data_IF_547262240360
#
_entry.id   IF_547262240360
#
_cell.length_a   1.000
_cell.length_b   1.000
_cell.length_c   1.000
_cell.angle_alpha   90.00
_cell.angle_beta   90.00
_cell.angle_gamma   90.00
#
_symmetry.space_group_name_H-M   'P 1'
#
loop_
_entity.id
_entity.type
_entity.pdbx_description
1 polymer ?
#
# COMPACT_ATOMS: atom_id res chain seq x y z
N UNK A 1 -25.88 7.18 -4.37
CA UNK A 1 -24.29 6.31 -3.71
C UNK A 1 -23.36 6.56 -4.76
N UNK A 2 -23.53 6.68 -6.50
CA UNK A 2 -22.29 6.77 -6.99
C UNK A 2 -21.46 8.78 -6.37
N UNK A 3 -21.93 9.42 -6.60
CA UNK A 3 -21.47 10.81 -6.31
C UNK A 3 -20.67 10.48 -4.45
N UNK A 4 -21.38 10.54 -3.42
CA UNK A 4 -20.27 9.90 -2.82
C UNK A 4 -19.46 9.26 -2.25
N UNK A 5 -19.37 7.70 -3.33
CA UNK A 5 -18.48 6.98 -3.09
C UNK A 5 -17.48 7.63 -4.02
N UNK A 6 -17.58 8.35 -5.23
CA UNK A 6 -16.69 9.18 -5.92
C UNK A 6 -16.26 10.09 -4.95
N UNK A 7 -16.81 10.66 -4.11
CA UNK A 7 -15.92 11.31 -2.89
C UNK A 7 -15.12 10.86 -2.43
N UNK A 8 -15.51 9.99 -1.68
CA UNK A 8 -14.82 9.05 -0.82
C UNK A 8 -13.19 8.42 -1.76
N UNK A 9 -13.58 8.38 -2.35
CA UNK A 9 -12.45 7.42 -3.66
C UNK A 9 -11.23 8.36 -3.46
N UNK A 10 -12.00 9.67 -4.30
CA UNK A 10 -10.98 10.58 -4.95
C UNK A 10 -9.84 11.20 -3.45
N UNK A 11 -10.71 11.52 -2.24
CA UNK A 11 -9.76 12.07 -1.20
C UNK A 11 -8.85 10.41 -0.85
N UNK A 12 -9.08 9.48 -0.62
CA UNK A 12 -8.50 8.41 -0.81
C UNK A 12 -7.09 8.37 -1.61
N UNK A 13 -7.54 8.84 -3.07
CA UNK A 13 -6.71 9.11 -3.93
C UNK A 13 -5.34 9.86 -3.83
N UNK A 14 -5.74 11.06 -3.04
CA UNK A 14 -4.63 11.82 -2.99
C UNK A 14 -3.72 11.81 -1.67
N UNK A 15 -4.37 10.32 -0.80
CA UNK A 15 -3.35 10.01 0.83
C UNK A 15 -2.71 8.76 0.03
N UNK A 16 -3.01 7.96 -1.06
CA UNK A 16 -1.80 7.10 -1.80
C UNK A 16 -1.00 8.25 -2.29
N UNK A 17 -1.35 8.79 -2.98
CA UNK A 17 -0.38 9.81 -3.80
C UNK A 17 0.65 10.43 -2.85
N UNK A 18 0.52 10.45 -1.45
CA UNK A 18 1.20 11.35 -0.85
C UNK A 18 2.46 9.91 0.14
N UNK A 19 1.39 9.22 0.02
CA UNK A 19 1.97 7.70 0.38
C UNK A 19 3.58 7.44 -0.14
N UNK A 20 2.94 7.08 -1.31
CA UNK A 20 3.68 6.72 -2.26
C UNK A 20 5.27 7.34 -2.63
N UNK A 21 5.02 9.25 -2.61
CA UNK A 21 6.26 9.75 -2.58
C UNK A 21 6.82 9.81 -1.32
N UNK A 22 6.51 9.55 -0.01
CA UNK A 22 7.36 9.79 1.31
C UNK A 22 8.00 8.18 0.92
N UNK A 23 7.63 6.98 0.53
CA UNK A 23 8.18 5.96 0.29
C UNK A 23 9.08 6.05 -0.58
N UNK A 24 9.07 6.66 -1.67
CA UNK A 24 10.17 7.14 -2.82
C UNK A 24 11.32 7.83 -2.12
N UNK A 25 11.09 8.76 -1.62
CA UNK A 25 11.65 9.83 -0.89
C UNK A 25 12.63 8.89 0.33
N UNK A 26 12.03 7.95 1.11
CA UNK A 26 12.85 7.44 2.21
C UNK A 26 13.73 5.99 1.20
N UNK A 27 13.32 5.58 -0.05
CA UNK A 27 13.77 4.44 -0.43
C UNK A 27 15.41 5.47 -1.08
N UNK A 28 15.28 6.29 -1.48
CA UNK A 28 15.86 7.24 -2.28
C UNK A 28 17.20 7.48 -1.25
N UNK A 29 16.71 7.89 -0.29
CA UNK A 29 17.67 8.48 1.11
C UNK A 29 18.62 7.20 1.44
N UNK A 30 17.86 6.17 1.61
CA UNK A 30 17.80 4.44 2.06
C UNK A 30 19.59 4.13 0.75
N UNK A 31 18.82 4.34 -0.66
CA UNK A 31 19.82 4.15 -1.38
C UNK A 31 21.37 4.49 -1.39
N UNK A 32 21.60 6.05 -0.78
CA UNK A 32 22.09 7.07 -1.17
C UNK A 32 23.23 6.84 0.02
N UNK A 33 22.17 6.28 1.31
CA UNK A 33 23.31 6.41 2.77
C UNK A 33 23.81 4.65 2.36
N UNK A 34 23.25 3.82 2.10
CA UNK A 34 23.89 2.26 1.79
C UNK A 34 25.55 2.69 0.63
N UNK A 35 25.03 3.67 -0.17
CA UNK A 35 26.07 3.12 -1.23
C UNK A 35 27.56 4.52 -0.22
N UNK A 36 26.97 5.41 0.46
CA UNK A 36 28.31 5.80 1.15
C UNK A 36 28.70 5.14 2.45
N UNK A 37 27.91 4.36 3.37
CA UNK A 37 28.22 3.53 4.09
C UNK A 37 29.21 2.21 4.10
N UNK A 38 29.04 2.19 2.99
CA UNK A 38 29.32 0.42 2.44
C UNK A 38 28.77 -0.74 3.27
N UNK A 39 27.44 -0.34 3.71
CA UNK A 39 26.86 -1.51 4.43
C UNK A 39 25.76 -2.54 3.29
N UNK A 40 25.69 -3.71 2.91
CA UNK A 40 25.01 -4.13 2.57
C UNK A 40 24.16 -5.22 3.20
N UNK A 41 23.86 -4.54 4.34
CA UNK A 41 22.12 -5.18 5.35
C UNK A 41 21.23 -4.60 4.94
N UNK A 42 20.12 -5.55 4.59
CA UNK A 42 19.31 -4.69 3.59
C UNK A 42 18.12 -5.01 4.51
N UNK A 43 17.13 -3.68 4.80
CA UNK A 43 15.77 -3.77 5.37
C UNK A 43 15.02 -3.58 4.48
N UNK A 44 13.92 -4.20 5.22
CA UNK A 44 12.55 -4.57 4.57
C UNK A 44 11.47 -3.59 4.40
N UNK A 45 11.13 -2.74 3.41
CA UNK A 45 10.08 -1.29 3.45
C UNK A 45 8.94 -2.06 3.25
N UNK A 46 8.65 -3.60 2.98
CA UNK A 46 7.06 -3.83 2.61
C UNK A 46 6.53 -3.95 3.80
N UNK A 47 6.32 -3.90 4.96
CA UNK A 47 5.43 -4.14 5.83
C UNK A 47 4.94 -2.24 5.86
N UNK A 48 5.06 -1.68 5.58
CA UNK A 48 4.44 -0.31 5.97
C UNK A 48 3.40 0.19 4.77
N UNK A 49 3.14 -0.41 4.14
CA UNK A 49 1.77 -0.36 3.11
C UNK A 49 0.85 -0.93 3.94
N UNK A 50 0.81 -2.32 4.74
CA UNK A 50 -0.32 -2.61 5.66
C UNK A 50 -0.93 -1.89 6.71
N UNK A 51 0.26 -1.29 7.12
CA UNK A 51 0.19 -0.48 8.59
C UNK A 51 -0.81 1.05 8.22
N UNK A 52 -0.14 1.33 6.60
CA UNK A 52 -1.18 2.40 6.15
C UNK A 52 -2.28 2.17 5.42
N UNK A 53 -2.67 0.63 5.20
CA UNK A 53 -4.29 0.61 4.97
C UNK A 53 -5.26 0.78 5.93
N UNK A 54 -4.17 0.06 6.95
CA UNK A 54 -5.04 0.04 8.48
C UNK A 54 -5.25 1.40 9.15
N UNK A 55 -4.76 2.29 8.78
CA UNK A 55 -4.67 3.38 9.82
C UNK A 55 -6.03 4.17 8.67
N UNK A 56 -5.75 4.08 7.18
CA UNK A 56 -6.45 4.69 6.49
C UNK A 56 -7.99 4.29 6.66
N UNK A 57 -8.47 3.35 6.87
CA UNK A 57 -9.15 2.14 7.08
C UNK A 57 -10.11 3.03 8.59
N UNK A 58 -8.88 3.44 9.66
CA UNK A 58 -9.55 4.01 10.19
C UNK A 58 -10.31 5.11 10.74
N UNK A 59 -9.26 5.72 9.91
CA UNK A 59 -9.74 7.02 9.51
C UNK A 59 -11.07 7.21 8.72
N UNK A 60 -11.09 6.41 7.61
CA UNK A 60 -11.94 6.37 7.03
C UNK A 60 -13.86 5.99 8.21
N UNK A 61 -13.49 5.50 8.99
CA UNK A 61 -14.70 4.87 9.68
C UNK A 61 -15.25 6.27 10.67
N UNK A 62 -14.40 7.23 10.87
CA UNK A 62 -14.51 8.57 11.44
C UNK A 62 -15.17 9.38 10.81
N UNK A 63 -14.10 10.17 9.75
CA UNK A 63 -14.43 11.08 9.09
C UNK A 63 -15.78 11.11 8.17
N UNK A 64 -15.90 9.93 7.21
CA UNK A 64 -16.95 9.60 6.34
C UNK A 64 -18.22 9.02 7.11
N UNK A 65 -18.32 9.13 7.95
CA UNK A 65 -19.46 8.47 8.82
C UNK A 65 -20.18 9.65 9.44
N UNK A 66 -19.52 10.63 9.67
CA UNK A 66 -20.40 11.84 10.32
C UNK A 66 -20.87 12.27 9.24
N UNK A 67 -20.31 12.72 7.85
CA UNK A 67 -20.27 13.45 6.90
C UNK A 67 -21.49 12.85 5.84
N UNK A 68 -21.79 11.47 6.26
CA UNK A 68 -22.95 10.43 5.54
C UNK A 68 -23.87 10.74 6.55
N UNK A 69 -23.92 10.25 7.89
CA UNK A 69 -24.91 10.74 8.93
C UNK A 69 -25.81 12.22 8.68
N UNK A 70 -25.10 13.11 7.93
CA UNK A 70 -25.34 14.40 8.13
C UNK A 70 -26.13 14.76 7.29
N UNK A 71 -26.45 13.61 6.16
CA UNK A 71 -26.79 13.95 4.53
C UNK A 71 -28.00 12.78 4.71
N UNK A 72 -28.34 12.44 6.15
CA UNK A 72 -29.51 11.36 6.37
C UNK A 72 -29.48 9.74 5.56
N UNK A 73 -27.71 9.76 5.40
CA UNK A 73 -27.89 8.54 4.54
C UNK A 73 -28.02 6.99 6.05
N UNK A 74 -29.00 6.04 6.04
CA UNK A 74 -28.88 4.87 6.96
C UNK A 74 -27.62 4.65 7.17
N UNK A 75 -26.83 4.79 8.60
CA UNK A 75 -25.68 3.58 9.30
C UNK A 75 -25.25 1.92 7.95
N UNK A 76 -26.74 1.52 7.64
CA UNK A 76 -26.48 -0.02 6.88
C UNK A 76 -25.43 0.34 5.88
N UNK A 77 -25.86 1.57 4.95
CA UNK A 77 -25.40 2.17 3.78
C UNK A 77 -23.85 2.31 4.24
N UNK A 78 -24.01 3.18 4.40
CA UNK A 78 -22.57 3.73 5.15
C UNK A 78 -21.66 3.18 5.61
N UNK A 79 -21.69 1.83 6.38
CA UNK A 79 -21.15 0.61 6.50
C UNK A 79 -20.71 -0.17 5.29
N UNK A 80 -21.31 -0.64 4.75
CA UNK A 80 -21.25 -1.09 3.13
C UNK A 80 -20.80 0.07 2.54
N UNK A 81 -20.74 0.76 2.32
CA UNK A 81 -19.89 1.77 1.22
C UNK A 81 -18.65 1.51 1.50
N UNK A 82 -18.38 1.69 2.96
CA UNK A 82 -17.23 2.19 3.77
C UNK A 82 -16.00 0.49 3.14
N UNK A 83 -17.02 0.10 3.28
CA UNK A 83 -16.51 -2.02 3.54
C UNK A 83 -16.31 -2.18 1.53
N UNK A 84 -16.50 -1.41 0.91
CA UNK A 84 -16.14 -1.56 -0.92
C UNK A 84 -15.13 -0.38 -0.95
N UNK A 85 -15.56 1.11 -0.72
CA UNK A 85 -14.33 1.36 -0.80
C UNK A 85 -12.65 1.10 -0.21
N UNK A 86 -12.88 0.04 0.70
CA UNK A 86 -11.39 -0.06 1.59
C UNK A 86 -11.18 -1.52 0.65
N UNK A 87 -12.27 -2.52 0.17
CA UNK A 87 -11.42 -3.55 -0.69
C UNK A 87 -10.72 -2.95 -2.15
N UNK A 88 -11.95 -2.02 -1.81
CA UNK A 88 -11.07 -1.40 -3.92
C UNK A 88 -9.75 -0.40 -3.69
N UNK A 89 -9.67 -0.03 -2.34
CA UNK A 89 -8.58 1.21 -1.84
C UNK A 89 -7.14 -0.05 -2.05
N UNK A 90 -7.30 -1.64 -1.01
CA UNK A 90 -6.46 -2.58 -0.86
C UNK A 90 -5.83 -3.07 -1.91
N UNK A 91 -6.79 -3.71 -3.03
CA UNK A 91 -6.87 -4.37 -4.26
C UNK A 91 -5.62 -2.87 -5.01
N UNK A 92 -6.10 -1.78 -5.44
CA UNK A 92 -5.14 -0.51 -5.70
C UNK A 92 -3.65 -0.29 -4.96
N UNK A 93 -3.73 -0.65 -3.68
CA UNK A 93 -2.38 -0.62 -3.05
C UNK A 93 -1.96 -1.62 -3.77
N UNK A 94 -2.38 -2.83 -3.56
CA UNK A 94 -1.79 -4.26 -3.53
C UNK A 94 -1.14 -4.66 -5.03
N UNK A 95 -1.90 -3.68 -6.34
CA UNK A 95 -0.90 -3.73 -7.69
C UNK A 95 -0.16 -2.50 -7.45
N UNK A 96 -0.13 -1.88 -6.79
CA UNK A 96 1.05 -0.66 -6.85
C UNK A 96 2.20 -1.07 -6.07
N UNK A 97 2.33 -2.09 -5.16
CA UNK A 97 2.99 -2.55 -4.31
C UNK A 97 3.82 -3.49 -4.93
N UNK A 98 2.96 -4.50 -5.80
CA UNK A 98 3.58 -5.31 -7.08
C UNK A 98 4.32 -4.53 -8.07
N UNK A 99 4.03 -3.18 -8.70
CA UNK A 99 4.52 -2.58 -9.59
C UNK A 99 5.61 -1.90 -8.80
N UNK A 100 5.66 -1.56 -8.08
CA UNK A 100 7.11 -1.27 -6.72
C UNK A 100 8.17 -2.13 -6.65
N UNK A 101 7.99 -3.33 -6.56
CA UNK A 101 8.70 -4.93 -6.45
C UNK A 101 9.61 -4.82 -8.09
N UNK A 102 8.49 -4.60 -8.96
CA UNK A 102 9.11 -5.25 -10.15
C UNK A 102 9.87 -3.92 -10.77
N UNK A 103 9.76 -2.61 -10.45
CA UNK A 103 10.71 -1.28 -10.74
C UNK A 103 12.13 -1.55 -10.13
N UNK A 104 11.90 -1.89 -8.66
CA UNK A 104 13.18 -2.09 -7.49
C UNK A 104 14.01 -3.68 -8.22
N UNK A 105 13.02 -4.70 -8.91
CA UNK A 105 14.04 -5.71 -8.79
C UNK A 105 14.87 -5.33 -10.17
N UNK A 106 14.20 -4.63 -10.94
CA UNK A 106 14.68 -4.04 -12.68
C UNK A 106 15.92 -2.36 -12.49
N UNK A 107 16.28 -2.32 -11.41
CA UNK A 107 17.03 -1.61 -10.94
C UNK A 107 18.31 -2.13 -10.15
N UNK A 108 19.53 -2.22 -10.84
CA UNK A 108 20.79 -3.12 -10.49
C UNK A 108 21.34 -2.41 -9.53
N UNK A 109 21.55 -1.25 -9.87
CA UNK A 109 21.99 -0.08 -8.73
C UNK A 109 20.98 0.32 -7.19
N UNK A 110 19.81 -0.65 -6.96
CA UNK A 110 19.61 -0.89 -5.29
C UNK A 110 19.98 -1.94 -4.89
N UNK A 111 20.48 -2.42 -4.33
CA UNK A 111 20.86 -3.62 -3.63
C UNK A 111 19.99 -4.27 -2.36
N UNK A 112 18.51 -3.12 -2.58
CA UNK A 112 17.23 -3.39 -1.50
C UNK A 112 16.20 -4.05 -2.19
N UNK A 113 16.33 -4.68 -1.68
CA UNK A 113 14.72 -6.30 -1.72
C UNK A 113 14.19 -5.32 -0.80
N UNK A 114 13.01 -5.42 -1.55
CA UNK A 114 11.49 -5.16 -1.32
C UNK A 114 10.98 -6.32 -0.75
N UNK A 115 10.18 -5.84 0.43
CA UNK A 115 10.18 -7.96 1.44
C UNK A 115 8.56 -7.51 1.59
N UNK A 116 7.55 -7.75 0.91
CA UNK A 116 6.34 -8.03 1.47
C UNK A 116 6.06 -8.77 2.57
N UNK A 117 4.92 -8.93 3.62
CA UNK A 117 4.56 -9.69 4.22
C UNK A 117 4.57 -10.97 3.98
N UNK A 118 3.96 -11.21 3.00
CA UNK A 118 3.91 -12.82 1.98
C UNK A 118 5.29 -13.43 1.63
N UNK A 119 6.15 -12.38 1.52
CA UNK A 119 7.41 -13.14 0.49
C UNK A 119 8.27 -12.88 2.04
N UNK A 120 8.14 -12.73 3.15
CA UNK A 120 8.43 -12.51 4.60
C UNK A 120 7.96 -14.19 5.69
N UNK A 121 6.90 -14.29 5.38
CA UNK A 121 6.12 -15.45 5.63
C UNK A 121 6.18 -17.03 4.52
N UNK A 122 6.46 -16.49 3.55
CA UNK A 122 6.51 -17.89 2.47
C UNK A 122 7.94 -17.63 1.95
N UNK A 123 8.86 -17.65 2.47
CA UNK A 123 10.22 -17.47 1.76
C UNK A 123 10.69 -18.30 1.17
N UNK A 124 10.12 -19.52 1.63
CA UNK A 124 10.87 -20.96 0.84
C UNK A 124 10.28 -21.30 -0.14
N UNK A 125 9.18 -21.04 -0.30
CA UNK A 125 8.29 -20.83 -1.26
C UNK A 125 8.96 -19.89 -2.74
N UNK A 126 8.66 -18.73 -2.05
CA UNK A 126 8.87 -17.58 -3.08
C UNK A 126 10.43 -17.58 -3.77
N UNK A 127 11.25 -18.60 -3.03
CA UNK A 127 12.53 -18.65 -3.92
C UNK A 127 12.24 -19.77 -5.55
N UNK A 128 11.30 -20.32 -4.71
CA UNK A 128 11.30 -21.90 -6.09
C UNK A 128 10.10 -21.80 -6.88
N UNK A 129 9.38 -20.82 -6.71
CA UNK A 129 8.11 -20.29 -7.39
C UNK A 129 8.34 -19.60 -9.02
N UNK A 130 7.98 -19.92 -9.69
CA UNK A 130 8.06 -19.38 -10.92
C UNK A 130 7.34 -17.73 -11.19
N UNK A 131 7.52 -17.46 -12.03
CA UNK A 131 7.47 -15.46 -11.66
C UNK A 131 6.19 -15.20 -11.93
N UNK A 132 5.11 -16.38 -12.37
CA UNK A 132 3.40 -15.56 -12.08
C UNK A 132 3.30 -15.97 -10.72
N UNK A 133 3.45 -16.90 -9.61
CA UNK A 133 3.16 -17.36 -8.83
C UNK A 133 4.12 -16.22 -7.34
N UNK A 134 5.27 -15.64 -7.70
CA UNK A 134 5.73 -14.51 -6.92
C UNK A 134 5.21 -12.98 -7.30
N UNK A 135 3.82 -13.50 -8.37
CA UNK A 135 2.56 -12.08 -8.40
C UNK A 135 1.90 -12.13 -7.60
N UNK A 136 1.98 -13.30 -6.84
CA UNK A 136 -0.12 -13.41 -6.33
C UNK A 136 0.99 -13.89 -4.85
N UNK A 137 1.97 -14.22 -4.09
CA UNK A 137 2.62 -13.96 -2.96
C UNK A 137 2.80 -13.30 -2.68
#
# INVERSE_FOLDING_TARGET
MKKILKYQCFDLVKALIIYYLVILLIISLAVIGMNVAGGTKRSGLGFSSEFFCLIVGLCMFREYFYLFMQNGVSRKKIFAGACMCLVIFSAVMSAMDVLALYILEALPAANVSYMTISSTLYSGYVNNAGPVLRLLV
#
